data_IF_841078218593
#
_entry.id   IF_841078218593
#
_cell.length_a   1.000
_cell.length_b   1.000
_cell.length_c   1.000
_cell.angle_alpha   90.00
_cell.angle_beta   90.00
_cell.angle_gamma   90.00
#
_symmetry.space_group_name_H-M   'P 1'
#
loop_
_entity.id
_entity.type
_entity.pdbx_description
1 polymer ?
#
# COMPACT_ATOMS: atom_id res chain seq x y z
N UNK A 1 -14.02 7.65 -11.97
CA UNK A 1 -15.05 8.88 -12.18
C UNK A 1 -14.29 10.01 -12.54
N UNK A 2 -13.96 10.64 -13.58
CA UNK A 2 -13.38 11.82 -13.84
C UNK A 2 -15.17 13.10 -13.37
N UNK A 3 -14.18 14.21 -12.82
CA UNK A 3 -15.17 15.41 -12.83
C UNK A 3 -14.84 16.89 -13.01
N UNK A 4 -15.16 17.34 -13.49
CA UNK A 4 -14.97 18.75 -14.32
C UNK A 4 -15.93 19.85 -13.61
N UNK A 5 -15.13 20.78 -12.73
CA UNK A 5 -15.93 21.82 -11.89
C UNK A 5 -15.37 23.31 -12.46
N UNK A 6 -16.71 23.97 -12.74
CA UNK A 6 -16.20 25.29 -12.84
C UNK A 6 -16.53 26.08 -12.06
N UNK A 7 -15.74 27.01 -11.36
CA UNK A 7 -15.85 27.80 -10.27
C UNK A 7 -15.93 29.28 -10.24
N UNK A 8 -16.38 30.13 -9.76
CA UNK A 8 -16.11 31.75 -9.54
C UNK A 8 -14.71 32.23 -8.82
N UNK A 9 -13.59 32.76 -9.06
CA UNK A 9 -12.55 33.02 -8.03
C UNK A 9 -12.07 31.86 -7.29
N UNK A 10 -11.11 32.17 -6.86
CA UNK A 10 -10.08 32.09 -5.63
C UNK A 10 -10.74 30.81 -4.46
N UNK A 11 -12.25 31.99 -4.14
CA UNK A 11 -12.71 31.27 -3.12
C UNK A 11 -13.23 29.38 -3.08
N UNK A 12 -14.37 29.85 -4.41
CA UNK A 12 -14.72 28.84 -4.99
C UNK A 12 -14.18 27.64 -5.03
N UNK A 13 -13.24 27.99 -5.41
CA UNK A 13 -12.03 26.65 -5.79
C UNK A 13 -11.48 25.75 -4.21
N UNK A 14 -10.85 27.08 -3.36
CA UNK A 14 -10.63 26.51 -2.21
C UNK A 14 -11.78 26.01 -1.45
N UNK A 15 -13.21 25.94 -1.82
CA UNK A 15 -14.15 25.18 -1.14
C UNK A 15 -13.91 23.56 -1.68
N UNK A 16 -13.40 23.88 -2.71
CA UNK A 16 -13.31 21.74 -3.22
C UNK A 16 -11.85 21.16 -2.92
N UNK A 17 -11.18 22.11 -1.97
CA UNK A 17 -9.92 21.32 -1.10
C UNK A 17 -10.39 20.65 -0.39
N UNK A 18 -9.96 19.49 -0.19
CA UNK A 18 -10.14 18.27 1.31
C UNK A 18 -9.62 19.13 2.28
N UNK A 19 -8.58 19.77 2.40
CA UNK A 19 -7.67 20.43 3.21
C UNK A 19 -6.45 19.52 3.76
N UNK A 20 -5.90 18.41 2.93
CA UNK A 20 -5.20 17.43 3.16
C UNK A 20 -3.59 18.24 3.64
N UNK A 21 -2.67 17.75 4.15
CA UNK A 21 -1.76 17.88 4.40
C UNK A 21 -0.56 18.19 3.09
N UNK A 22 0.03 19.29 2.97
CA UNK A 22 1.26 19.43 1.68
C UNK A 22 2.57 18.51 2.14
N UNK A 23 2.44 17.54 1.91
CA UNK A 23 3.58 16.14 2.30
C UNK A 23 4.81 17.07 2.61
N UNK A 24 4.89 17.60 0.91
CA UNK A 24 6.61 17.67 0.84
C UNK A 24 7.03 19.27 1.43
N UNK A 25 6.07 19.64 1.81
CA UNK A 25 6.03 21.11 2.60
C UNK A 25 6.07 21.12 3.90
N UNK A 26 5.28 19.85 4.67
CA UNK A 26 5.50 19.48 6.03
C UNK A 26 6.27 19.18 6.82
N UNK A 27 6.55 19.61 8.10
CA UNK A 27 7.56 18.77 9.22
C UNK A 27 6.98 17.34 9.26
N UNK A 28 7.93 16.71 10.05
CA UNK A 28 7.74 15.33 11.02
C UNK A 28 6.68 15.40 11.89
N UNK A 29 6.78 16.59 12.45
CA UNK A 29 5.60 16.98 13.19
C UNK A 29 4.19 16.81 13.19
N UNK A 30 4.03 18.18 12.18
CA UNK A 30 2.87 17.76 11.17
C UNK A 30 2.58 16.82 10.92
N UNK A 31 3.22 16.09 10.27
CA UNK A 31 2.97 14.52 9.62
C UNK A 31 2.53 13.54 10.60
N UNK A 32 2.93 13.51 11.70
CA UNK A 32 2.59 12.75 12.59
C UNK A 32 1.30 12.78 13.20
N UNK A 33 1.19 14.60 13.51
CA UNK A 33 0.01 14.79 13.95
C UNK A 33 -1.46 14.55 12.82
N UNK A 34 -1.28 14.57 11.88
CA UNK A 34 -1.80 14.34 11.14
C UNK A 34 -2.30 12.32 10.80
N UNK A 35 -1.07 12.05 10.81
CA UNK A 35 -1.45 10.63 10.41
C UNK A 35 -2.05 9.82 11.82
N UNK A 36 -1.59 10.54 13.11
CA UNK A 36 -2.33 9.98 14.17
C UNK A 36 -3.48 10.18 15.04
N UNK A 37 -3.60 11.60 13.63
CA UNK A 37 -5.24 12.38 14.52
C UNK A 37 -6.58 11.08 14.48
N UNK A 38 -6.61 9.81 14.00
CA UNK A 38 -7.15 8.76 13.90
C UNK A 38 -6.87 7.53 13.64
N UNK A 39 -7.54 6.45 14.25
CA UNK A 39 -7.00 5.35 14.19
C UNK A 39 -7.33 4.13 13.12
N UNK A 40 -6.20 4.00 12.37
CA UNK A 40 -7.09 3.23 10.76
C UNK A 40 -5.69 2.67 9.85
N UNK A 41 -5.58 1.92 9.22
CA UNK A 41 -4.72 1.20 8.79
C UNK A 41 -4.02 2.22 8.32
N UNK A 42 -2.47 2.07 7.88
CA UNK A 42 -1.40 2.90 7.63
C UNK A 42 -1.35 3.26 5.96
N UNK A 43 -1.91 2.31 5.16
CA UNK A 43 -2.50 2.73 3.78
C UNK A 43 -3.52 3.10 3.89
N UNK A 44 -5.20 3.25 4.82
CA UNK A 44 -5.94 3.99 4.48
C UNK A 44 -6.07 5.32 5.08
N UNK A 45 -5.25 5.78 5.91
CA UNK A 45 -4.78 7.35 6.52
C UNK A 45 -3.67 7.70 5.26
N UNK A 46 -2.66 7.00 4.96
CA UNK A 46 -2.30 7.90 3.86
C UNK A 46 -3.03 8.05 2.36
N UNK A 47 -4.30 7.69 1.95
CA UNK A 47 -5.21 7.57 1.03
C UNK A 47 -6.62 8.33 1.12
N UNK A 48 -6.44 9.22 2.39
CA UNK A 48 -7.78 9.90 2.69
C UNK A 48 -7.24 11.14 2.41
N UNK A 49 -7.74 12.19 1.42
CA UNK A 49 -7.46 13.65 0.78
C UNK A 49 -7.64 14.25 1.58
N UNK A 50 -8.42 13.93 2.95
CA UNK A 50 -8.27 15.12 4.14
C UNK A 50 -7.80 15.26 5.48
N UNK A 51 -6.55 14.11 5.30
CA UNK A 51 -5.30 13.80 5.92
C UNK A 51 -3.82 14.20 5.14
N UNK A 52 -3.76 13.85 4.19
CA UNK A 52 -2.98 13.95 3.07
C UNK A 52 -3.09 14.27 1.52
N UNK A 53 -2.51 15.46 0.66
CA UNK A 53 -2.77 15.90 -0.02
C UNK A 53 -2.00 14.92 -1.25
N UNK A 54 -2.66 14.69 -2.66
CA UNK A 54 -1.74 13.60 -3.33
C UNK A 54 -1.67 12.56 -3.27
N UNK A 55 -1.52 11.74 -2.79
CA UNK A 55 -1.45 10.64 -1.70
C UNK A 55 -2.26 9.56 -2.16
N UNK A 56 -2.15 8.91 -3.19
CA UNK A 56 -3.08 7.69 -4.18
C UNK A 56 -2.74 6.16 -4.04
N UNK A 57 -3.44 5.60 -4.54
CA UNK A 57 -3.61 4.05 -4.07
C UNK A 57 -2.34 3.37 -4.33
N UNK A 58 -1.56 3.95 -5.62
CA UNK A 58 -0.07 3.42 -6.34
C UNK A 58 0.89 4.11 -5.32
N UNK A 59 1.02 5.21 -4.96
CA UNK A 59 2.16 5.61 -4.14
C UNK A 59 1.86 5.13 -3.04
N UNK A 60 0.99 4.87 -2.38
CA UNK A 60 0.33 4.94 -0.91
C UNK A 60 1.25 2.85 -0.50
N UNK A 61 1.12 2.33 -1.81
CA UNK A 61 1.57 0.96 -1.75
C UNK A 61 3.52 1.35 -1.94
N UNK A 62 3.66 2.21 -2.88
CA UNK A 62 5.29 2.42 -2.83
C UNK A 62 6.24 2.77 -1.60
N UNK A 63 5.24 3.71 -0.92
CA UNK A 63 5.82 4.47 0.03
C UNK A 63 5.98 3.46 1.16
N UNK A 64 4.57 2.48 0.93
CA UNK A 64 4.46 1.54 2.41
C UNK A 64 5.59 0.84 2.54
N UNK A 65 5.96 0.06 0.52
CA UNK A 65 6.68 -0.82 0.66
C UNK A 65 8.63 -0.53 0.99
N UNK A 66 8.70 0.96 0.67
CA UNK A 66 9.90 2.03 1.08
C UNK A 66 10.59 1.68 2.40
N UNK A 67 8.98 2.04 3.06
CA UNK A 67 9.54 2.07 4.70
C UNK A 67 9.19 0.39 5.37
N UNK A 68 8.98 -0.63 4.88
CA UNK A 68 9.06 -1.90 5.22
C UNK A 68 7.61 -1.83 5.82
N UNK A 69 6.66 -1.45 5.63
CA UNK A 69 5.63 -1.36 6.67
C UNK A 69 4.39 -2.15 6.50
N UNK A 70 3.66 -2.70 6.96
CA UNK A 70 2.86 -3.71 6.85
C UNK A 70 1.33 -2.81 6.57
N UNK A 71 0.61 -2.75 5.34
CA UNK A 71 -0.46 -2.37 4.89
C UNK A 71 -1.45 -2.30 5.34
N UNK A 72 -1.90 -3.00 6.89
CA UNK A 72 -3.04 -2.49 7.02
C UNK A 72 -2.24 -2.90 9.18
N UNK A 73 -1.16 -2.36 9.02
CA UNK A 73 -0.54 -1.89 10.55
C UNK A 73 -1.44 -0.95 10.66
N UNK A 74 -1.77 -0.35 11.88
CA UNK A 74 -2.94 0.55 12.39
C UNK A 74 -1.96 1.98 12.86
N UNK A 75 -2.39 3.01 12.82
CA UNK A 75 -1.54 4.46 12.48
C UNK A 75 -0.82 4.52 14.50
N UNK A 76 -1.98 4.09 15.56
CA UNK A 76 -1.70 4.11 16.71
C UNK A 76 -0.60 2.90 16.82
N UNK A 77 -0.23 2.14 16.27
CA UNK A 77 0.30 1.04 16.75
C UNK A 77 1.96 1.03 16.02
N UNK A 78 2.13 2.69 15.27
CA UNK A 78 3.55 2.51 14.85
C UNK A 78 4.76 3.51 16.32
N UNK A 79 6.00 3.04 15.98
CA UNK A 79 7.07 3.42 16.82
C UNK A 79 7.42 5.14 16.20
N UNK A 80 8.06 5.51 16.94
CA UNK A 80 8.73 6.77 16.32
C UNK A 80 9.61 6.45 14.92
N UNK A 81 10.35 5.39 15.34
CA UNK A 81 11.19 5.05 14.37
C UNK A 81 10.45 4.30 12.90
N UNK A 82 9.07 3.73 13.18
CA UNK A 82 8.35 3.52 12.17
C UNK A 82 7.39 4.67 11.39
N UNK A 83 7.51 5.88 12.29
CA UNK A 83 7.00 6.91 11.70
C UNK A 83 8.13 7.80 10.98
N UNK A 84 9.11 7.94 11.67
CA UNK A 84 10.35 8.81 10.86
C UNK A 84 10.22 8.49 9.35
N UNK A 85 10.37 6.98 9.83
CA UNK A 85 10.98 6.28 8.37
C UNK A 85 9.81 6.67 7.11
N UNK A 86 8.51 6.44 7.96
CA UNK A 86 7.33 6.39 6.79
C UNK A 86 7.49 7.92 6.34
N UNK A 87 7.83 8.96 7.48
CA UNK A 87 8.01 10.23 6.52
C UNK A 87 9.20 9.96 5.49
N UNK A 88 9.87 9.79 5.80
CA UNK A 88 11.22 9.73 4.50
C UNK A 88 10.89 9.17 3.74
N UNK A 89 10.23 7.73 3.33
CA UNK A 89 10.17 7.35 3.02
C UNK A 89 8.89 7.41 1.94
N UNK A 90 7.66 8.21 1.92
CA UNK A 90 7.14 9.18 1.78
C UNK A 90 7.35 10.15 0.92
N UNK A 91 8.47 10.96 1.19
CA UNK A 91 9.43 12.16 0.46
C UNK A 91 10.04 12.01 -0.62
N UNK A 92 11.11 10.71 -0.27
CA UNK A 92 11.69 10.16 -1.05
C UNK A 92 11.22 9.50 -2.29
N UNK A 93 10.20 8.64 -2.05
CA UNK A 93 8.69 8.29 -3.10
C UNK A 93 8.06 9.77 -4.12
N UNK A 94 7.66 10.66 -3.15
CA UNK A 94 7.29 11.49 -4.03
C UNK A 94 8.20 12.19 -4.95
N UNK A 95 8.85 12.60 -4.41
CA UNK A 95 10.23 13.71 -4.93
C UNK A 95 10.97 13.32 -6.01
N UNK A 96 11.09 11.30 -6.61
CA UNK A 96 11.72 10.58 -7.01
C UNK A 96 10.92 10.26 -8.13
N UNK A 97 9.23 10.34 -7.86
CA UNK A 97 8.30 10.47 -9.02
C UNK A 97 8.11 11.43 -10.06
N UNK A 98 8.21 12.44 -9.13
CA UNK A 98 7.64 13.76 -9.42
C UNK A 98 8.60 14.23 -10.40
N UNK A 99 10.01 14.22 -10.40
CA UNK A 99 11.49 14.62 -10.83
C UNK A 99 11.50 14.22 -11.76
N UNK A 100 11.10 12.04 -11.95
CA UNK A 100 10.57 11.30 -12.99
C UNK A 100 9.77 11.73 -14.60
N UNK A 101 8.52 12.27 -13.80
CA UNK A 101 7.18 13.31 -14.64
C UNK A 101 8.24 14.09 -15.10
N UNK A 102 8.56 14.95 -14.56
CA UNK A 102 9.11 16.22 -15.16
C UNK A 102 9.72 15.82 -16.36
N UNK A 103 11.11 14.71 -16.21
CA UNK A 103 11.97 14.64 -17.02
C UNK A 103 11.42 14.07 -18.28
N UNK A 104 10.36 12.77 -18.06
CA UNK A 104 9.72 12.58 -18.85
C UNK A 104 8.72 13.44 -19.93
N UNK A 105 8.23 14.26 -19.13
CA UNK A 105 6.83 14.84 -19.96
C UNK A 105 7.88 16.27 -21.13
N UNK A 106 9.17 16.36 -20.55
CA UNK A 106 10.25 17.15 -21.18
C UNK A 106 10.22 17.00 -22.55
N UNK A 107 10.49 15.37 -22.66
CA UNK A 107 10.49 14.71 -23.81
C UNK A 107 9.43 14.51 -24.45
N UNK A 108 8.06 14.35 -24.05
CA UNK A 108 6.82 13.95 -24.54
C UNK A 108 5.62 14.31 -23.16
N UNK A 109 4.92 14.95 -23.22
CA UNK A 109 3.69 15.00 -22.65
C UNK A 109 2.67 13.59 -22.80
N UNK A 110 2.32 12.76 -21.68
CA UNK A 110 1.95 11.83 -21.83
C UNK A 110 0.74 12.34 -22.79
N UNK A 111 -0.11 10.70 -23.47
CA UNK A 111 -0.75 10.77 -23.92
C UNK A 111 -2.30 9.93 -23.43
N UNK A 112 -1.84 9.62 -21.98
CA UNK A 112 -2.19 8.60 -21.24
C UNK A 112 -1.98 8.72 -19.74
N UNK A 113 -3.20 8.98 -18.67
CA UNK A 113 -2.71 8.56 -17.75
C UNK A 113 -2.98 7.34 -16.94
N UNK A 114 -1.64 7.10 -16.40
CA UNK A 114 -1.87 5.21 -16.06
C UNK A 114 -1.53 5.62 -14.41
N UNK A 115 -1.91 4.77 -13.46
CA UNK A 115 -1.61 4.56 -12.05
C UNK A 115 -0.40 3.54 -11.96
N UNK A 116 -0.33 2.37 -13.50
CA UNK A 116 0.66 1.44 -13.60
C UNK A 116 1.94 1.87 -14.39
N UNK A 117 3.28 1.84 -14.05
CA UNK A 117 4.43 2.30 -14.01
C UNK A 117 5.83 1.45 -13.96
N UNK A 118 6.49 1.46 -15.13
CA UNK A 118 7.34 0.74 -15.21
C UNK A 118 8.35 1.47 -13.89
N UNK A 119 9.49 0.46 -13.23
CA UNK A 119 9.73 0.78 -12.11
C UNK A 119 9.38 1.01 -10.86
N UNK A 120 7.97 0.52 -10.75
CA UNK A 120 7.27 0.25 -9.52
C UNK A 120 7.64 -0.93 -8.77
N UNK A 121 7.94 -0.55 -7.47
CA UNK A 121 8.04 -2.13 -6.50
C UNK A 121 7.50 -2.75 -6.14
N UNK A 122 6.13 -2.67 -5.71
CA UNK A 122 5.17 -3.08 -5.73
C UNK A 122 4.02 -2.86 -6.54
N UNK A 123 3.09 -1.91 -6.61
CA UNK A 123 2.29 -1.61 -7.07
C UNK A 123 2.05 -1.69 -8.68
N UNK A 124 0.58 -2.72 -8.72
CA UNK A 124 0.62 -3.51 -9.91
C UNK A 124 1.48 -4.34 -10.26
N UNK A 125 2.44 -5.39 -9.60
CA UNK A 125 3.44 -6.30 -9.13
C UNK A 125 2.62 -7.44 -8.84
N UNK A 126 1.89 -7.63 -8.45
CA UNK A 126 1.19 -9.21 -7.97
C UNK A 126 1.83 -10.58 -9.04
N UNK A 127 2.70 -11.00 -7.91
CA UNK A 127 3.19 -12.34 -8.67
C UNK A 127 4.92 -11.70 -9.07
N UNK A 128 5.14 -11.15 -9.45
CA UNK A 128 6.32 -10.28 -9.54
C UNK A 128 7.22 -10.78 -9.07
N UNK A 129 8.63 -10.76 -8.78
CA UNK A 129 10.03 -10.68 -7.83
C UNK A 129 9.60 -9.10 -7.59
N UNK A 130 9.70 -9.08 -5.86
CA UNK A 130 9.99 -7.79 -5.47
C UNK A 130 11.62 -7.55 -5.48
N UNK A 131 11.98 -6.05 -5.57
CA UNK A 131 13.56 -5.50 -6.24
C UNK A 131 14.24 -5.48 -5.03
N UNK A 132 13.56 -5.80 -3.85
CA UNK A 132 14.52 -5.78 -2.72
C UNK A 132 15.06 -7.94 -2.34
N UNK A 133 14.07 -8.32 -2.23
CA UNK A 133 14.02 -9.30 -1.64
C UNK A 133 13.88 -10.76 -2.68
N UNK A 134 13.61 -9.88 -3.78
CA UNK A 134 13.50 -11.53 -4.86
C UNK A 134 11.60 -12.03 -4.52
N UNK A 135 11.29 -12.07 -3.52
CA UNK A 135 9.86 -12.74 -2.95
C UNK A 135 9.21 -12.28 -3.52
N UNK A 136 8.02 -12.95 -4.34
CA UNK A 136 6.61 -12.53 -5.38
C UNK A 136 6.07 -11.72 -4.32
N UNK A 137 5.19 -10.37 -5.21
CA UNK A 137 4.75 -9.68 -4.79
C UNK A 137 3.32 -10.05 -4.32
N UNK A 138 2.52 -9.36 -3.33
CA UNK A 138 1.28 -10.27 -3.05
C UNK A 138 0.67 -9.22 -3.06
N UNK A 139 -0.50 -9.24 -3.44
CA UNK A 139 -2.10 -8.42 -3.45
C UNK A 139 -3.22 -9.26 -1.97
N UNK A 140 -3.55 -8.07 -1.50
CA UNK A 140 -4.68 -7.92 -1.01
C UNK A 140 -5.89 -7.35 -1.49
N UNK A 141 -7.41 -7.30 -1.93
CA UNK A 141 -8.38 -6.80 -2.17
C UNK A 141 -9.00 -6.48 -1.32
N UNK A 142 -9.58 -5.41 -0.75
CA UNK A 142 -10.80 -4.84 -0.14
C UNK A 142 -11.96 -4.14 -0.42
N UNK A 143 -12.91 -4.47 -0.93
CA UNK A 143 -14.19 -3.97 -1.78
C UNK A 143 -13.63 -3.18 -2.64
N UNK A 144 -13.40 -2.15 -2.48
CA UNK A 144 -13.19 -1.35 -4.05
C UNK A 144 -11.71 -1.59 -4.09
N UNK A 145 -10.89 -1.25 -2.85
CA UNK A 145 -9.65 -0.91 -3.08
C UNK A 145 -8.55 -2.36 -3.23
N UNK A 146 -7.40 -1.71 -3.71
CA UNK A 146 -6.18 -3.28 -4.02
C UNK A 146 -5.03 -2.66 -2.96
N UNK A 147 -4.26 -3.54 -2.47
CA UNK A 147 -2.97 -2.99 -2.01
C UNK A 147 -1.99 -4.48 -2.52
N UNK A 148 -0.56 -4.01 -2.89
CA UNK A 148 0.21 -4.57 -3.16
C UNK A 148 1.05 -4.25 -2.55
N UNK A 149 1.62 -5.51 -1.94
CA UNK A 149 2.96 -5.61 -1.14
C UNK A 149 3.83 -6.73 -1.28
N UNK A 150 4.97 -6.16 -0.44
CA UNK A 150 6.19 -7.55 -0.60
C UNK A 150 5.79 -8.00 1.27
N UNK A 151 5.46 -9.07 0.99
CA UNK A 151 5.40 -9.96 2.21
C UNK A 151 6.27 -10.72 3.61
N UNK A 152 8.05 -10.21 2.35
CA UNK A 152 8.89 -10.75 3.56
C UNK A 152 9.46 -9.34 3.82
N UNK A 153 9.42 -8.12 3.07
CA UNK A 153 9.60 -7.09 3.21
C UNK A 153 8.92 -6.24 4.14
N UNK A 154 7.77 -6.68 4.23
CA UNK A 154 6.80 -5.40 5.24
C UNK A 154 5.75 -6.00 5.89
N UNK A 155 5.82 -7.88 6.12
CA UNK A 155 4.92 -8.87 7.43
C UNK A 155 6.31 -9.49 7.69
N UNK A 156 7.03 -9.82 7.43
CA UNK A 156 8.22 -11.03 8.04
C UNK A 156 8.00 -12.25 7.47
N UNK A 157 7.63 -12.56 6.03
CA UNK A 157 7.28 -12.90 5.93
C UNK A 157 5.55 -13.64 5.92
N UNK A 158 4.76 -13.37 6.77
CA UNK A 158 3.34 -13.67 6.88
C UNK A 158 2.47 -13.14 5.55
N UNK A 159 1.86 -13.80 5.00
CA UNK A 159 0.58 -13.43 4.38
C UNK A 159 -0.41 -12.70 4.88
N UNK A 160 -1.30 -11.80 4.26
CA UNK A 160 -2.49 -11.02 4.86
C UNK A 160 -3.14 -11.67 3.81
N UNK A 161 -4.34 -11.69 4.84
CA UNK A 161 -5.68 -12.49 3.86
C UNK A 161 -6.51 -11.30 3.30
N UNK A 162 -6.80 -11.89 1.94
CA UNK A 162 -7.06 -11.28 0.93
C UNK A 162 -8.39 -11.79 1.10
N UNK A 163 -9.64 -10.69 1.74
CA UNK A 163 -10.95 -10.88 2.36
C UNK A 163 -12.03 -11.63 1.43
N UNK A 164 -11.96 -11.66 0.19
CA UNK A 164 -12.38 -12.73 -1.01
C UNK A 164 -12.08 -14.07 -0.98
N UNK A 165 -10.81 -13.96 -1.19
CA UNK A 165 -10.41 -15.57 -1.49
C UNK A 165 -10.17 -15.91 0.17
N UNK A 166 -9.98 -14.82 1.38
CA UNK A 166 -10.15 -16.36 2.38
C UNK A 166 -11.49 -16.75 3.02
N UNK A 167 -12.53 -15.70 2.30
CA UNK A 167 -13.92 -16.53 2.43
C UNK A 167 -13.95 -17.87 1.34
N UNK A 168 -13.48 -18.00 0.06
CA UNK A 168 -13.50 -19.25 -0.57
C UNK A 168 -12.92 -20.12 0.26
N UNK A 169 -11.68 -19.76 0.48
CA UNK A 169 -10.82 -20.86 1.14
C UNK A 169 -10.79 -21.18 2.18
N UNK A 170 -11.31 -19.90 3.47
CA UNK A 170 -11.97 -20.45 4.76
C UNK A 170 -10.61 -20.95 5.26
N UNK A 171 -10.32 -22.27 6.19
CA UNK A 171 -9.16 -22.47 6.78
C UNK A 171 -7.85 -23.22 5.82
N UNK A 172 -7.78 -22.81 4.64
CA UNK A 172 -6.95 -23.83 3.89
C UNK A 172 -6.34 -22.12 3.47
N UNK A 173 -6.59 -21.01 3.52
CA UNK A 173 -5.43 -20.18 3.49
C UNK A 173 -4.25 -20.18 3.98
N UNK A 174 -3.32 -19.88 3.46
CA UNK A 174 -1.92 -20.16 3.41
C UNK A 174 -1.64 -19.09 4.50
N UNK A 175 -0.63 -19.32 5.30
CA UNK A 175 -0.54 -18.17 6.27
C UNK A 175 0.74 -17.45 6.05
N UNK A 176 1.85 -17.99 5.60
CA UNK A 176 3.32 -17.81 5.35
C UNK A 176 3.58 -17.78 3.19
N UNK A 177 4.44 -17.21 2.87
CA UNK A 177 4.73 -17.39 1.77
C UNK A 177 5.34 -19.14 1.28
N UNK A 178 5.77 -19.34 2.11
CA UNK A 178 6.55 -21.04 2.06
C UNK A 178 5.53 -21.86 2.13
N UNK A 179 4.03 -21.89 3.00
CA UNK A 179 3.14 -22.51 2.88
C UNK A 179 2.34 -22.13 1.57
N UNK A 180 2.09 -20.86 1.08
CA UNK A 180 1.59 -21.06 -0.43
C UNK A 180 2.98 -21.48 -1.41
N UNK A 181 3.61 -21.82 -1.49
CA UNK A 181 4.52 -22.27 -2.42
C UNK A 181 4.02 -23.93 -2.42
N UNK A 182 4.03 -24.40 -1.08
CA UNK A 182 4.12 -25.99 -0.96
C UNK A 182 2.61 -25.96 -1.49
N UNK A 183 1.83 -25.40 -1.61
CA UNK A 183 0.29 -25.61 -1.66
C UNK A 183 0.53 -25.40 -3.34
N UNK A 184 1.31 -24.41 -3.77
CA UNK A 184 1.45 -24.67 -5.62
C UNK A 184 2.33 -25.77 -6.14
N UNK A 185 3.34 -26.46 -5.34
CA UNK A 185 3.87 -27.27 -5.69
C UNK A 185 2.58 -29.04 -5.79
N UNK A 186 2.45 -28.83 -4.55
CA UNK A 186 1.32 -30.03 -4.84
C UNK A 186 0.27 -29.74 -5.77
N UNK A 187 -0.57 -28.75 -6.15
CA UNK A 187 -1.69 -28.48 -7.02
C UNK A 187 -0.93 -29.10 -8.05
N UNK A 188 -0.10 -28.34 -8.46
CA UNK A 188 1.27 -28.78 -10.11
C UNK A 188 1.74 -30.56 -9.94
N UNK A 189 2.02 -31.01 -8.93
CA UNK A 189 1.76 -32.48 -8.75
C UNK A 189 0.72 -33.39 -8.74
N UNK A 190 -0.68 -32.75 -9.06
CA UNK A 190 -1.71 -33.47 -9.26
C UNK A 190 -2.14 -33.90 -7.93
N UNK A 191 -1.49 -33.79 -6.64
CA UNK A 191 -2.21 -33.77 -5.73
C UNK A 191 -3.16 -33.10 -5.13
N UNK A 192 -4.21 -33.36 -3.80
CA UNK A 192 -4.85 -33.10 -3.19
C UNK A 192 -3.93 -32.09 -2.03
N UNK A 193 -3.67 -30.79 -1.92
CA UNK A 193 -3.11 -29.88 -0.93
C UNK A 193 -3.81 -30.26 0.22
N UNK A 194 -2.80 -31.00 1.35
CA UNK A 194 -2.96 -30.92 2.70
C UNK A 194 -4.07 -30.10 3.54
N UNK A 195 -5.25 -30.29 3.91
CA UNK A 195 -6.19 -29.36 5.04
C UNK A 195 -5.58 -28.96 6.07
N UNK A 196 -5.99 -27.95 6.55
CA UNK A 196 -4.89 -27.08 7.28
C UNK A 196 -5.03 -27.51 8.99
N UNK A 197 -3.93 -27.68 9.84
CA UNK A 197 -4.01 -28.08 10.95
C UNK A 197 -4.47 -26.53 11.58
N UNK A 198 -5.58 -27.20 13.00
CA UNK A 198 -5.88 -25.97 13.68
C UNK A 198 -4.59 -25.07 14.36
N UNK A 199 -5.09 -23.69 14.17
CA UNK A 199 -4.07 -22.68 14.86
C UNK A 199 -4.44 -23.21 16.42
N UNK A 200 -3.45 -23.31 17.31
CA UNK A 200 -3.22 -23.55 18.56
C UNK A 200 -3.91 -22.34 18.94
N UNK A 201 -5.07 -22.50 19.65
CA UNK A 201 -5.99 -21.47 19.93
C UNK A 201 -5.21 -20.46 21.10
N UNK A 202 -6.10 -19.03 20.72
CA UNK A 202 -5.51 -17.81 21.44
C UNK A 202 -5.96 -18.26 23.05
N UNK A 203 -4.80 -18.16 24.33
CA UNK A 203 -5.75 -18.62 25.33
C UNK A 203 -6.69 -17.97 25.44
N UNK A 204 -7.67 -17.67 26.54
CA UNK A 204 -8.51 -16.64 26.68
C UNK A 204 -7.96 -15.68 27.60
N UNK A 205 -8.53 -14.59 27.39
CA UNK A 205 -7.90 -13.34 28.18
C UNK A 205 -8.66 -13.05 29.26
#
# INVERSE_FOLDING_TARGET
RASLHLVRGQEDLRALDPGGLEVLDATFAQFRAALTRSNHTVKRALTDPRLFSGIGNAYSDEILHRARLSPVRLTQKLSEEELERLYLALRETLIYWTERFIADAEKRFPDKVTAFREGMAVHGRYGKPCPVCGAPVQRIVYAANEANYCARCQTGGRLLADRALSQLMRTDWPRTLEELEQKKETIRAGGTPPARRPSKGRPPV
#
